data_IF_618626425830
#
_entry.id   IF_618626425830
#
_cell.length_a   1.000
_cell.length_b   1.000
_cell.length_c   1.000
_cell.angle_alpha   90.00
_cell.angle_beta   90.00
_cell.angle_gamma   90.00
#
_symmetry.space_group_name_H-M   'P 1'
#
loop_
_entity.id
_entity.type
_entity.pdbx_description
1 polymer ?
#
# COMPACT_ATOMS: atom_id res chain seq x y z
N UNK A 1 17.00 -3.48 -19.06
CA UNK A 1 16.65 -4.63 -17.78
C UNK A 1 15.93 -4.01 -17.05
N UNK A 2 14.72 -4.12 -17.03
CA UNK A 2 13.45 -2.95 -16.32
C UNK A 2 13.36 -3.95 -14.77
N UNK A 3 13.98 -3.40 -13.82
CA UNK A 3 13.59 -4.00 -12.52
C UNK A 3 12.67 -4.55 -12.01
N UNK A 4 12.67 -6.13 -11.36
CA UNK A 4 11.16 -6.99 -10.84
C UNK A 4 10.32 -5.90 -9.59
N UNK A 5 10.40 -4.82 -9.30
CA UNK A 5 9.88 -4.09 -8.30
C UNK A 5 8.30 -4.60 -7.92
N UNK A 6 7.52 -5.23 -9.50
CA UNK A 6 6.07 -5.34 -9.52
C UNK A 6 5.64 -7.01 -8.70
N UNK A 7 6.71 -7.61 -8.48
CA UNK A 7 6.13 -8.62 -8.21
C UNK A 7 5.71 -8.97 -7.41
N UNK A 8 5.81 -8.60 -6.28
CA UNK A 8 5.59 -8.79 -4.96
C UNK A 8 3.47 -8.84 -4.90
N UNK A 9 3.08 -7.50 -5.66
CA UNK A 9 2.08 -7.12 -5.45
C UNK A 9 1.07 -7.91 -6.67
N UNK A 10 1.50 -8.73 -7.58
CA UNK A 10 0.92 -9.43 -8.60
C UNK A 10 0.60 -10.74 -7.71
N UNK A 11 1.44 -11.05 -6.65
CA UNK A 11 1.45 -12.17 -5.90
C UNK A 11 0.27 -12.28 -4.89
N UNK A 12 0.23 -11.04 -4.58
CA UNK A 12 -0.79 -10.70 -3.30
C UNK A 12 -2.07 -10.46 -4.13
N UNK A 13 -2.83 -9.61 -5.44
CA UNK A 13 -3.44 -9.78 -6.39
C UNK A 13 -4.14 -11.39 -6.80
N UNK A 14 -3.26 -12.30 -7.35
CA UNK A 14 -3.61 -13.30 -7.87
C UNK A 14 -4.06 -14.07 -6.47
N UNK A 15 -3.57 -14.03 -5.20
CA UNK A 15 -3.58 -14.72 -3.66
C UNK A 15 -5.40 -14.55 -3.56
N UNK A 16 -5.86 -13.38 -3.85
CA UNK A 16 -7.04 -12.41 -3.05
C UNK A 16 -7.77 -13.44 -4.50
N UNK A 17 -7.58 -12.76 -5.66
CA UNK A 17 -8.42 -13.48 -6.68
C UNK A 17 -8.81 -15.26 -6.67
N UNK A 18 -7.94 -15.74 -5.85
CA UNK A 18 -8.16 -17.46 -5.98
C UNK A 18 -8.83 -17.60 -4.67
N UNK A 19 -9.00 -16.53 -3.50
CA UNK A 19 -10.02 -16.37 -2.41
C UNK A 19 -10.92 -16.08 -2.75
N UNK A 20 -11.59 -15.44 -3.46
CA UNK A 20 -12.58 -14.65 -3.93
C UNK A 20 -13.62 -15.57 -5.19
N UNK A 21 -13.13 -16.64 -5.47
CA UNK A 21 -13.27 -17.34 -6.87
C UNK A 21 -13.49 -18.50 -5.97
N UNK A 22 -12.87 -18.82 -4.90
CA UNK A 22 -12.98 -20.29 -4.20
C UNK A 22 -14.21 -20.02 -2.88
N UNK A 23 -14.65 -18.72 -2.94
CA UNK A 23 -15.47 -18.47 -1.81
C UNK A 23 -17.14 -18.80 -2.55
N UNK A 24 -17.64 -19.51 -1.13
CA UNK A 24 -18.64 -20.13 -2.12
C UNK A 24 -20.21 -18.78 -1.64
N UNK A 25 -19.77 -17.67 -0.55
CA UNK A 25 -20.96 -17.21 -0.45
C UNK A 25 -21.26 -16.17 -1.49
N UNK A 26 -22.20 -15.34 -1.76
CA UNK A 26 -22.76 -15.01 -2.98
C UNK A 26 -21.70 -13.23 -2.76
N UNK A 27 -21.80 -12.51 -4.10
CA UNK A 27 -20.55 -11.05 -3.70
C UNK A 27 -21.77 -10.26 -2.90
N UNK A 28 -23.21 -9.80 -2.73
CA UNK A 28 -23.77 -8.94 -1.65
C UNK A 28 -23.10 -9.75 -0.14
N UNK A 29 -22.87 -10.93 0.21
CA UNK A 29 -22.65 -11.08 1.22
C UNK A 29 -21.32 -11.02 1.70
N UNK A 30 -20.34 -11.52 0.83
CA UNK A 30 -19.13 -11.17 0.86
C UNK A 30 -18.92 -9.50 1.33
N UNK A 31 -19.37 -8.60 0.06
CA UNK A 31 -19.69 -7.13 0.36
C UNK A 31 -19.90 -6.71 1.54
N UNK A 32 -21.29 -7.35 2.28
CA UNK A 32 -21.64 -7.12 3.40
C UNK A 32 -20.20 -6.79 4.16
N UNK A 33 -19.97 -8.33 4.59
CA UNK A 33 -18.71 -8.83 5.61
C UNK A 33 -17.54 -7.99 5.53
N UNK A 34 -17.22 -7.75 4.35
CA UNK A 34 -16.02 -7.20 4.11
C UNK A 34 -16.20 -4.77 3.93
N UNK A 35 -17.31 -5.15 4.35
CA UNK A 35 -17.83 -3.33 4.46
C UNK A 35 -17.17 -3.02 3.10
N UNK A 36 -17.14 -3.29 1.74
CA UNK A 36 -17.14 -3.05 0.48
C UNK A 36 -18.19 -2.90 -0.15
N UNK A 37 -18.57 -2.24 -1.65
CA UNK A 37 -19.68 -2.72 -2.91
C UNK A 37 -20.15 -3.99 -3.29
N UNK A 38 -20.62 -4.44 -3.19
CA UNK A 38 -21.28 -5.30 -4.26
C UNK A 38 -21.07 -5.23 -5.80
N UNK A 39 -20.89 -4.16 -6.23
CA UNK A 39 -20.32 -3.71 -7.96
C UNK A 39 -18.25 -4.28 -7.65
N UNK A 40 -18.21 -4.00 -6.86
CA UNK A 40 -16.30 -4.04 -6.31
C UNK A 40 -16.34 -5.84 -6.35
N UNK A 41 -16.97 -6.31 -5.28
CA UNK A 41 -16.48 -7.95 -5.40
C UNK A 41 -17.14 -8.12 -6.34
N UNK A 42 -18.46 -8.36 -7.16
CA UNK A 42 -18.62 -9.00 -8.63
C UNK A 42 -17.95 -8.86 -9.78
N UNK A 43 -16.74 -7.29 -9.58
CA UNK A 43 -15.81 -7.07 -10.51
C UNK A 43 -14.68 -7.74 -10.61
N UNK A 44 -13.93 -7.93 -9.08
CA UNK A 44 -12.81 -8.15 -8.71
C UNK A 44 -13.30 -10.07 -9.10
N UNK A 45 -14.06 -10.58 -8.46
CA UNK A 45 -14.39 -12.48 -8.54
C UNK A 45 -13.78 -12.48 -10.30
N UNK A 46 -14.23 -11.37 -11.40
CA UNK A 46 -14.37 -11.98 -12.52
C UNK A 46 -13.08 -11.48 -13.36
N UNK A 47 -12.12 -10.60 -12.83
CA UNK A 47 -11.01 -10.32 -12.94
C UNK A 47 -10.04 -11.43 -13.29
N UNK A 48 -9.15 -11.08 -14.09
CA UNK A 48 -7.86 -11.88 -14.05
C UNK A 48 -6.30 -10.96 -13.61
N UNK A 49 -7.05 -10.05 -12.95
CA UNK A 49 -5.84 -9.61 -12.05
C UNK A 49 -5.08 -8.54 -12.71
N UNK A 50 -5.36 -8.15 -14.24
CA UNK A 50 -4.53 -7.52 -15.04
C UNK A 50 -4.35 -6.01 -14.66
N UNK A 51 -3.74 -5.35 -14.06
CA UNK A 51 -3.78 -3.65 -13.99
C UNK A 51 -4.26 -4.04 -12.56
N UNK A 52 -4.26 -4.58 -11.60
CA UNK A 52 -5.08 -3.60 -10.29
C UNK A 52 -3.70 -3.41 -9.35
N UNK A 53 -4.57 -1.80 -8.85
CA UNK A 53 -4.00 -0.86 -8.27
C UNK A 53 -4.00 -1.43 -6.67
N UNK A 54 -3.58 -0.98 -5.71
CA UNK A 54 -4.02 -1.34 -4.04
C UNK A 54 -4.54 0.15 -3.83
N UNK A 55 -6.56 -0.22 -3.88
CA UNK A 55 -7.38 0.58 -3.88
C UNK A 55 -7.81 0.05 -1.95
N UNK A 56 -8.84 1.06 -1.64
CA UNK A 56 -9.04 0.81 0.18
C UNK A 56 -9.96 -0.46 0.15
N UNK A 57 -10.63 -0.34 -1.28
CA UNK A 57 -11.82 -1.60 -1.16
C UNK A 57 -10.61 -2.58 -1.51
N UNK A 58 -9.69 -2.94 -2.26
CA UNK A 58 -9.12 -4.16 -2.63
C UNK A 58 -8.18 -4.61 -1.26
N UNK A 59 -7.31 -3.33 -0.29
CA UNK A 59 -6.96 -3.93 1.18
C UNK A 59 -7.84 -4.38 1.70
N UNK A 60 -9.20 -3.76 1.86
CA UNK A 60 -10.13 -4.25 3.12
C UNK A 60 -10.74 -5.59 2.53
N UNK A 61 -10.43 -6.17 1.36
CA UNK A 61 -10.78 -7.30 0.79
C UNK A 61 -9.87 -8.45 1.48
N UNK A 62 -8.43 -7.99 1.21
CA UNK A 62 -7.28 -8.33 1.58
C UNK A 62 -7.15 -9.01 2.93
N UNK A 63 -7.45 -8.05 4.07
CA UNK A 63 -7.56 -7.99 5.06
C UNK A 63 -8.74 -9.05 5.47
N UNK A 64 -9.71 -8.51 5.06
CA UNK A 64 -10.82 -9.96 4.78
C UNK A 64 -10.65 -11.28 4.99
N UNK A 65 -9.77 -11.80 3.87
CA UNK A 65 -9.15 -12.93 3.85
C UNK A 65 -7.92 -13.59 4.25
N UNK A 66 -7.50 -12.39 4.92
CA UNK A 66 -6.11 -12.53 5.68
C UNK A 66 -5.09 -12.89 5.18
N UNK A 67 -5.34 -12.08 3.55
CA UNK A 67 -3.96 -12.15 2.59
C UNK A 67 -3.00 -11.05 3.06
N UNK A 68 -1.53 -11.69 3.27
CA UNK A 68 -0.67 -10.38 3.68
C UNK A 68 -0.16 -9.34 2.49
N UNK A 69 -0.90 -8.23 2.77
CA UNK A 69 -0.47 -7.09 2.09
C UNK A 69 0.55 -6.51 2.76
N UNK A 70 1.23 -7.40 3.78
CA UNK A 70 2.50 -7.02 4.60
C UNK A 70 3.66 -6.50 3.17
N UNK A 71 3.66 -6.89 1.97
CA UNK A 71 4.87 -6.33 0.68
C UNK A 71 4.58 -5.30 0.20
N UNK A 72 3.28 -4.52 0.47
CA UNK A 72 2.84 -3.10 0.25
C UNK A 72 3.56 -2.76 1.56
N UNK A 73 3.50 -2.66 3.02
CA UNK A 73 3.80 -2.07 3.59
C UNK A 73 5.60 -2.43 4.22
N UNK A 74 5.97 -3.12 4.04
CA UNK A 74 7.38 -3.67 4.20
C UNK A 74 8.45 -3.00 2.96
N UNK A 75 7.90 -3.41 1.59
CA UNK A 75 8.49 -1.44 0.52
C UNK A 75 8.37 -0.53 1.20
N UNK A 76 7.37 0.03 1.85
CA UNK A 76 7.56 1.57 2.48
C UNK A 76 8.00 1.65 3.68
N UNK A 77 8.23 0.26 4.66
CA UNK A 77 9.23 0.35 5.83
C UNK A 77 10.78 -0.01 5.88
N UNK A 78 10.72 -0.25 4.23
CA UNK A 78 11.90 -0.93 3.73
C UNK A 78 12.44 0.51 3.33
N UNK A 79 11.62 1.00 2.53
CA UNK A 79 12.15 2.79 2.13
C UNK A 79 12.33 3.31 3.35
N UNK A 80 11.45 3.71 4.28
CA UNK A 80 11.82 4.71 5.75
C UNK A 80 12.90 4.13 6.26
N UNK A 81 13.43 3.11 6.17
CA UNK A 81 14.75 2.46 6.23
C UNK A 81 15.97 2.79 5.91
N UNK A 82 15.86 2.65 4.39
CA UNK A 82 16.61 3.32 3.73
C UNK A 82 17.43 4.86 3.64
N UNK A 83 15.75 5.45 3.51
CA UNK A 83 16.00 6.72 3.76
C UNK A 83 16.43 7.39 5.05
N UNK A 84 16.30 6.54 6.42
CA UNK A 84 16.90 6.78 7.62
C UNK A 84 18.17 6.97 7.79
N UNK A 85 18.72 5.24 7.02
CA UNK A 85 20.27 5.07 6.65
C UNK A 85 20.75 6.03 5.80
N UNK A 86 20.18 6.65 4.56
CA UNK A 86 20.75 7.55 3.96
C UNK A 86 20.89 8.70 4.78
N UNK A 87 20.13 9.10 5.39
CA UNK A 87 20.26 10.36 6.56
C UNK A 87 21.45 10.21 7.06
N UNK A 88 21.62 9.27 8.22
CA UNK A 88 22.68 8.95 9.12
C UNK A 88 23.99 9.08 8.32
N UNK A 89 24.14 8.45 7.01
CA UNK A 89 25.30 8.35 6.03
C UNK A 89 26.04 9.64 6.02
N UNK A 90 24.34 10.54 5.21
CA UNK A 90 24.97 11.84 4.89
C UNK A 90 25.25 12.93 5.86
N UNK A 91 24.30 12.64 7.22
CA UNK A 91 25.19 13.81 8.32
C UNK A 91 26.59 13.80 8.76
N UNK A 92 26.80 15.16 8.41
CA UNK A 92 28.22 15.50 8.62
C UNK A 92 28.29 15.28 10.49
N UNK A 93 27.40 15.73 11.14
CA UNK A 93 27.38 16.12 12.39
C UNK A 93 27.19 17.64 12.89
N UNK A 94 27.11 18.41 11.88
CA UNK A 94 27.14 20.19 11.85
C UNK A 94 26.03 20.33 12.34
N UNK A 95 26.01 21.91 12.97
CA UNK A 95 24.40 22.47 13.53
C UNK A 95 23.98 23.10 11.80
N UNK A 96 25.05 23.21 11.13
CA UNK A 96 24.37 23.64 9.60
C UNK A 96 23.69 22.68 9.08
N UNK A 97 23.84 21.37 9.15
CA UNK A 97 22.91 20.23 8.46
C UNK A 97 21.93 20.12 9.17
N UNK A 98 22.05 20.21 10.37
CA UNK A 98 21.16 19.80 11.43
C UNK A 98 19.85 21.02 11.51
N UNK A 99 20.32 22.51 10.79
CA UNK A 99 19.04 23.57 10.65
C UNK A 99 18.44 23.04 9.94
N UNK A 100 19.55 22.72 8.02
CA UNK A 100 18.63 22.23 7.09
C UNK A 100 17.62 21.41 7.04
N UNK A 101 17.86 20.23 7.90
CA UNK A 101 16.95 19.09 8.13
C UNK A 101 15.40 19.33 8.73
N UNK A 102 15.99 20.76 9.85
CA UNK A 102 14.55 21.18 10.49
C UNK A 102 14.13 21.75 9.76
N UNK A 103 14.58 22.25 8.62
CA UNK A 103 13.80 23.40 7.42
C UNK A 103 13.01 22.57 6.85
N UNK A 104 13.44 21.67 6.36
CA UNK A 104 12.67 20.55 5.40
C UNK A 104 11.45 19.47 6.44
N UNK A 105 11.41 19.71 7.56
CA UNK A 105 10.78 18.76 8.06
C UNK A 105 9.69 19.81 8.41
N UNK A 106 9.75 20.79 8.65
CA UNK A 106 8.87 21.82 8.83
C UNK A 106 8.33 22.53 7.62
N UNK A 107 8.74 22.61 6.63
CA UNK A 107 7.78 22.96 5.13
C UNK A 107 6.83 21.75 5.02
N UNK A 108 6.99 20.36 5.27
CA UNK A 108 6.58 19.46 4.73
C UNK A 108 5.53 19.02 5.74
N UNK A 109 5.68 19.49 7.22
CA UNK A 109 4.52 19.70 7.82
C UNK A 109 3.20 20.95 7.31
N UNK A 110 3.68 21.51 6.98
CA UNK A 110 2.49 23.15 6.40
C UNK A 110 2.44 22.18 5.04
N UNK A 111 2.65 22.11 4.13
CA UNK A 111 2.23 21.12 2.95
C UNK A 111 1.49 20.33 3.10
N UNK A 112 1.47 19.54 4.43
CA UNK A 112 0.43 19.03 4.99
C UNK A 112 -0.95 19.19 5.51
N UNK A 113 -0.38 20.17 6.41
CA UNK A 113 -1.80 21.05 6.42
C UNK A 113 -2.38 21.70 5.10
N UNK A 114 -1.86 22.30 4.08
CA UNK A 114 -2.61 23.32 3.32
C UNK A 114 -3.31 22.08 2.22
N UNK A 115 -2.26 20.71 2.41
CA UNK A 115 -3.34 19.70 1.36
C UNK A 115 -4.90 18.87 1.69
N UNK A 116 -4.82 20.02 3.37
CA UNK A 116 -6.18 18.94 4.13
C UNK A 116 -7.29 20.31 4.34
N UNK A 117 -7.07 21.16 3.44
CA UNK A 117 -7.82 22.50 3.85
C UNK A 117 -8.20 22.90 2.67
#
# INVERSE_FOLDING_TARGET
MTRNEDAPIQSVVQQLLSCLKADSRSASEIAHLAAVSQPTVSRLRRSNGQRQRASKSFNKLCSFYNVPTTAMSTASRGYDELLQAAIIDAWDGTEASGRALLAVIEGLKEFKNKQMT
#
